data_IF_178829375665
#
_entry.id   IF_178829375665
#
_cell.length_a   1.000
_cell.length_b   1.000
_cell.length_c   1.000
_cell.angle_alpha   90.00
_cell.angle_beta   90.00
_cell.angle_gamma   90.00
#
_symmetry.space_group_name_H-M   'P 1'
#
loop_
_entity.id
_entity.type
_entity.pdbx_description
1 polymer ?
#
# COMPACT_ATOMS: atom_id res chain seq x y z
N UNK A 1 -12.93 6.68 70.60
CA UNK A 1 -11.69 6.09 70.04
C UNK A 1 -11.89 5.74 68.77
N UNK A 2 -11.17 7.10 67.97
CA UNK A 2 -10.00 6.61 66.61
C UNK A 2 -9.98 5.65 65.93
N UNK A 3 -10.20 5.51 64.89
CA UNK A 3 -9.54 5.58 63.20
C UNK A 3 -10.11 5.02 62.14
N UNK A 4 -10.74 5.31 60.95
CA UNK A 4 -9.75 6.53 60.56
C UNK A 4 -10.46 6.73 59.46
N UNK A 5 -10.38 7.60 58.04
CA UNK A 5 -10.40 7.79 56.89
C UNK A 5 -9.52 6.95 56.18
N UNK A 6 -9.91 6.86 54.57
CA UNK A 6 -8.85 6.39 53.73
C UNK A 6 -10.33 6.79 52.45
N UNK A 7 -10.58 8.15 51.93
CA UNK A 7 -10.75 8.44 50.51
C UNK A 7 -9.78 8.46 49.67
N UNK A 8 -10.05 7.16 48.88
CA UNK A 8 -9.03 7.08 47.31
C UNK A 8 -9.96 7.30 46.55
N UNK A 9 -9.34 8.65 45.71
CA UNK A 9 -9.25 8.75 44.19
C UNK A 9 -8.62 7.98 43.33
N UNK A 10 -8.96 7.35 42.83
CA UNK A 10 -8.48 7.06 41.25
C UNK A 10 -10.07 7.57 40.25
N UNK A 11 -9.60 8.29 39.93
CA UNK A 11 -8.57 8.74 38.71
C UNK A 11 -9.25 8.30 37.67
N UNK A 12 -9.91 9.01 36.98
CA UNK A 12 -10.26 8.86 35.73
C UNK A 12 -9.28 8.93 34.50
N UNK A 13 -8.51 7.78 33.93
CA UNK A 13 -7.85 7.71 32.99
C UNK A 13 -8.56 7.73 31.89
N UNK A 14 -8.78 9.11 31.22
CA UNK A 14 -8.93 9.25 29.98
C UNK A 14 -7.99 8.61 29.01
N UNK A 15 -7.81 7.63 28.81
CA UNK A 15 -6.58 7.04 28.01
C UNK A 15 -7.28 7.21 26.49
N UNK A 16 -7.09 7.99 25.35
CA UNK A 16 -6.53 8.19 24.35
C UNK A 16 -6.83 7.09 23.18
N UNK A 17 -7.56 7.46 22.81
CA UNK A 17 -8.30 6.50 20.99
C UNK A 17 -7.59 7.15 20.28
N UNK A 18 -6.56 6.44 19.94
CA UNK A 18 -5.57 6.37 19.58
C UNK A 18 -4.43 5.25 19.10
N UNK A 19 -5.03 4.09 19.17
CA UNK A 19 -3.67 3.06 19.16
C UNK A 19 -4.21 1.93 18.09
N UNK A 20 -5.64 1.67 17.77
CA UNK A 20 -6.66 0.63 16.91
C UNK A 20 -5.97 0.03 15.76
N UNK A 21 -5.62 1.18 14.68
CA UNK A 21 -5.05 0.93 13.50
C UNK A 21 -3.57 0.50 13.59
N UNK A 22 -2.85 0.72 13.86
CA UNK A 22 -0.97 0.34 14.44
C UNK A 22 -0.60 -0.90 14.92
N UNK A 23 -1.82 -1.90 15.35
CA UNK A 23 -1.55 -3.31 16.12
C UNK A 23 -2.06 -4.14 14.49
N UNK A 24 -2.87 -3.47 13.92
CA UNK A 24 -3.44 -4.48 12.87
C UNK A 24 -2.03 -4.66 11.80
N UNK A 25 -1.58 -3.35 11.78
CA UNK A 25 -0.40 -3.51 10.02
C UNK A 25 1.09 -3.73 10.72
N UNK A 26 1.29 -3.24 11.62
CA UNK A 26 2.53 -4.47 12.61
C UNK A 26 1.80 -5.85 12.74
N UNK A 27 0.92 -6.64 12.87
CA UNK A 27 0.38 -7.50 13.17
C UNK A 27 0.28 -8.53 11.94
N UNK A 28 -0.31 -7.92 10.98
CA UNK A 28 0.48 -8.20 9.41
C UNK A 28 1.62 -8.11 8.94
N UNK A 29 2.17 -7.25 9.45
CA UNK A 29 4.27 -7.37 8.60
C UNK A 29 4.49 -8.75 9.61
N UNK A 30 3.93 -9.33 10.76
CA UNK A 30 5.09 -9.89 11.33
C UNK A 30 4.41 -11.20 10.56
N UNK A 31 3.08 -11.18 10.70
CA UNK A 31 2.43 -12.74 9.87
C UNK A 31 3.02 -13.11 8.14
N UNK A 32 2.72 -11.76 7.95
CA UNK A 32 3.97 -11.71 6.50
C UNK A 32 5.31 -12.70 6.47
N UNK A 33 6.03 -12.04 7.01
CA UNK A 33 7.41 -12.18 7.55
C UNK A 33 7.61 -14.01 7.67
N UNK A 34 6.72 -14.14 9.18
CA UNK A 34 6.79 -15.88 9.30
C UNK A 34 6.13 -16.51 8.57
N UNK A 35 4.95 -16.46 7.43
CA UNK A 35 4.70 -17.01 6.41
C UNK A 35 5.96 -17.11 5.25
N UNK A 36 6.40 -16.41 5.27
CA UNK A 36 7.18 -16.36 4.25
C UNK A 36 8.54 -17.04 4.50
N UNK A 37 9.00 -16.59 5.94
CA UNK A 37 10.28 -17.68 6.54
C UNK A 37 9.81 -19.05 6.29
N UNK A 38 8.30 -19.43 6.49
CA UNK A 38 8.15 -20.97 6.88
C UNK A 38 8.15 -21.58 5.67
N UNK A 39 7.72 -20.57 4.28
CA UNK A 39 7.96 -21.12 2.98
C UNK A 39 9.42 -21.11 2.80
N UNK A 40 10.01 -20.37 3.17
CA UNK A 40 11.64 -19.95 2.94
C UNK A 40 12.22 -21.84 3.26
N UNK A 41 11.88 -22.14 4.35
CA UNK A 41 12.79 -22.80 5.16
C UNK A 41 12.27 -24.47 4.63
N UNK A 42 10.89 -24.18 4.62
CA UNK A 42 10.44 -26.03 4.61
C UNK A 42 10.45 -26.30 2.96
N UNK A 43 10.16 -24.84 1.76
CA UNK A 43 10.30 -25.14 0.38
C UNK A 43 11.26 -23.91 0.05
N UNK A 44 12.07 -23.99 -0.41
CA UNK A 44 12.76 -22.75 -0.96
C UNK A 44 12.61 -22.76 -2.58
N UNK A 45 12.67 -23.62 -2.91
CA UNK A 45 12.79 -24.18 -4.58
C UNK A 45 11.08 -23.77 -5.37
N UNK A 46 10.00 -23.86 -4.02
CA UNK A 46 9.06 -23.78 -4.53
C UNK A 46 8.62 -22.40 -5.38
N UNK A 47 7.94 -22.09 -6.48
CA UNK A 47 7.65 -21.09 -6.97
C UNK A 47 6.41 -20.35 -6.30
N UNK A 48 6.56 -19.30 -5.65
CA UNK A 48 5.30 -18.71 -5.33
C UNK A 48 5.24 -16.86 -5.93
N UNK A 49 3.80 -16.63 -5.98
CA UNK A 49 3.29 -15.43 -6.10
C UNK A 49 3.52 -14.49 -4.60
N UNK A 50 4.39 -13.45 -5.02
CA UNK A 50 4.69 -12.82 -3.49
C UNK A 50 4.36 -11.02 -4.26
N UNK A 51 4.27 -9.92 -3.17
CA UNK A 51 4.51 -9.00 -3.29
C UNK A 51 5.99 -8.51 -2.08
N UNK A 52 6.57 -7.93 -3.02
CA UNK A 52 7.80 -7.17 -2.30
C UNK A 52 7.47 -6.01 -1.88
N UNK A 53 7.26 -5.51 -1.06
CA UNK A 53 6.94 -4.05 0.13
C UNK A 53 8.14 -3.28 0.52
N UNK A 54 8.23 -1.95 0.19
CA UNK A 54 9.70 -1.16 -0.19
C UNK A 54 9.44 -0.18 1.19
N UNK A 55 10.39 0.06 2.33
CA UNK A 55 10.42 1.08 2.97
C UNK A 55 10.15 2.41 2.98
N UNK A 56 10.10 2.97 1.55
CA UNK A 56 9.70 4.18 1.04
C UNK A 56 9.35 3.77 -0.37
N UNK A 57 8.70 4.71 -1.16
CA UNK A 57 8.26 4.70 -2.46
C UNK A 57 8.94 4.79 -2.90
N UNK A 58 9.14 4.58 -4.28
CA UNK A 58 10.52 4.34 -5.35
C UNK A 58 9.91 4.69 -6.69
N UNK A 59 10.49 5.06 -7.84
CA UNK A 59 10.41 5.38 -9.41
C UNK A 59 10.19 4.28 -9.83
N UNK A 60 9.57 3.71 -10.68
CA UNK A 60 9.79 2.95 -11.46
C UNK A 60 10.89 2.51 -11.84
N UNK A 61 11.84 3.21 -12.23
CA UNK A 61 13.47 3.12 -13.29
C UNK A 61 13.85 2.43 -11.93
N UNK A 62 13.80 3.11 -10.55
CA UNK A 62 14.72 2.17 -9.34
C UNK A 62 14.18 0.74 -9.60
N UNK A 63 12.93 0.37 -9.98
CA UNK A 63 12.23 -0.56 -9.55
C UNK A 63 13.04 -1.77 -10.64
N UNK A 64 12.89 -1.06 -11.44
CA UNK A 64 13.75 -1.86 -13.11
C UNK A 64 14.68 -2.38 -12.48
N UNK A 65 15.66 -1.41 -12.31
CA UNK A 65 17.30 -1.74 -12.07
C UNK A 65 17.25 -2.75 -11.11
N UNK A 66 16.66 -2.85 -10.09
CA UNK A 66 16.73 -3.39 -9.09
C UNK A 66 16.24 -4.69 -9.63
N UNK A 67 14.76 -5.37 -9.81
CA UNK A 67 14.73 -6.56 -10.83
C UNK A 67 15.53 -6.87 -11.54
N UNK A 68 16.57 -5.87 -12.14
CA UNK A 68 16.55 -7.11 -13.89
C UNK A 68 17.65 -7.82 -13.83
N UNK A 69 18.59 -7.85 -12.77
CA UNK A 69 19.45 -9.15 -12.45
C UNK A 69 18.76 -10.22 -11.22
N UNK A 70 17.56 -10.15 -11.42
CA UNK A 70 16.94 -11.63 -10.58
C UNK A 70 16.33 -12.34 -11.86
N UNK A 71 16.27 -13.50 -11.28
CA UNK A 71 15.37 -14.83 -11.79
C UNK A 71 13.73 -14.40 -12.17
N UNK A 72 13.49 -13.61 -11.46
CA UNK A 72 12.30 -13.09 -10.75
C UNK A 72 11.12 -12.64 -11.77
N UNK A 73 10.16 -12.96 -12.12
CA UNK A 73 9.24 -12.62 -13.42
C UNK A 73 8.22 -11.55 -12.65
N UNK A 74 8.29 -10.13 -12.79
CA UNK A 74 7.35 -9.31 -12.55
C UNK A 74 6.01 -9.77 -12.64
N UNK A 75 5.17 -9.43 -12.18
CA UNK A 75 3.40 -9.79 -12.65
C UNK A 75 2.66 -8.20 -12.05
N UNK A 76 3.21 -6.93 -11.68
CA UNK A 76 2.51 -6.06 -10.97
C UNK A 76 3.48 -5.04 -10.17
N UNK A 77 2.80 -4.54 -9.93
CA UNK A 77 3.35 -3.07 -8.65
C UNK A 77 2.13 -2.69 -8.00
N UNK A 78 2.42 -2.24 -7.03
CA UNK A 78 1.52 -1.46 -5.65
C UNK A 78 1.89 -0.01 -5.78
N UNK A 79 1.57 1.05 -5.39
CA UNK A 79 1.39 2.40 -5.44
C UNK A 79 0.73 2.96 -4.66
N UNK A 80 0.84 4.02 -3.95
CA UNK A 80 0.43 5.04 -2.93
C UNK A 80 0.71 5.97 -2.15
N UNK A 81 0.37 6.54 -1.33
CA UNK A 81 0.38 7.23 0.10
C UNK A 81 -0.57 7.23 0.63
N UNK A 82 0.32 7.68 2.14
CA UNK A 82 -1.24 7.25 3.32
C UNK A 82 -2.58 7.55 2.79
N UNK A 83 -2.53 8.62 1.61
CA UNK A 83 -4.01 8.81 1.30
C UNK A 83 -5.13 8.39 0.42
N UNK A 84 -3.49 7.44 -0.51
CA UNK A 84 -4.64 6.41 -1.53
C UNK A 84 -3.78 5.22 -1.63
N UNK A 85 -4.27 4.51 -2.06
CA UNK A 85 -3.24 3.33 -2.92
C UNK A 85 -3.88 2.09 -4.01
N UNK A 86 -3.36 1.27 -4.31
CA UNK A 86 -3.38 0.85 -5.23
C UNK A 86 -2.43 0.01 -5.83
N UNK A 87 -3.07 -0.80 -7.04
CA UNK A 87 -2.17 -1.84 -7.79
C UNK A 87 -2.84 -2.27 -9.26
N UNK A 88 -1.36 -2.26 -10.23
CA UNK A 88 -1.37 -2.66 -11.56
C UNK A 88 -1.08 -4.20 -11.62
N UNK A 89 -1.60 -5.27 -12.00
CA UNK A 89 -1.13 -6.39 -12.77
C UNK A 89 -1.16 -6.02 -13.86
N UNK A 90 0.51 -6.89 -14.41
CA UNK A 90 0.98 -6.91 -15.68
C UNK A 90 -0.04 -7.61 -16.69
N UNK A 91 -0.80 -7.39 -17.70
CA UNK A 91 -1.26 -8.19 -18.78
C UNK A 91 -0.13 -9.55 -19.19
N UNK A 92 -0.43 -9.63 -19.72
CA UNK A 92 0.09 -11.48 -20.91
C UNK A 92 1.04 -10.15 -22.18
N UNK A 93 2.35 -10.59 -21.38
CA UNK A 93 3.03 -9.69 -22.57
C UNK A 93 3.39 -8.55 -22.02
N UNK A 94 3.00 -7.80 -21.77
CA UNK A 94 2.99 -6.47 -20.90
C UNK A 94 4.24 -6.53 -20.33
N UNK A 95 5.52 -5.64 -20.92
CA UNK A 95 6.56 -5.39 -19.87
C UNK A 95 6.05 -4.44 -18.92
N UNK A 96 6.70 -4.08 -17.88
CA UNK A 96 6.82 -3.10 -16.83
C UNK A 96 7.08 -1.76 -17.46
N UNK A 97 7.39 -1.09 -18.05
CA UNK A 97 6.98 0.30 -18.86
C UNK A 97 5.77 0.31 -19.88
N UNK A 98 5.54 -0.80 -20.22
CA UNK A 98 4.02 -0.69 -20.95
C UNK A 98 2.41 -0.48 -19.54
N UNK A 99 2.90 -1.30 -18.77
CA UNK A 99 1.94 -1.16 -17.77
C UNK A 99 1.92 -0.20 -16.93
N UNK A 100 3.24 0.62 -16.77
CA UNK A 100 3.00 1.76 -16.03
C UNK A 100 2.64 3.17 -17.09
N UNK A 101 2.80 2.63 -17.87
CA UNK A 101 2.43 3.85 -19.05
C UNK A 101 1.06 3.94 -19.59
N UNK A 102 0.65 2.75 -19.52
CA UNK A 102 -1.22 2.48 -19.45
C UNK A 102 -1.78 2.89 -18.38
N UNK A 103 -0.96 2.40 -16.97
CA UNK A 103 -1.48 2.63 -16.18
C UNK A 103 -2.03 4.53 -15.75
N UNK A 104 -0.58 5.29 -15.80
CA UNK A 104 -0.57 6.36 -15.68
C UNK A 104 -1.71 6.96 -16.30
N UNK A 105 -2.14 6.71 -18.33
CA UNK A 105 -2.98 6.64 -19.00
C UNK A 105 -4.86 6.29 -18.00
N UNK A 106 -4.46 5.55 -18.11
CA UNK A 106 -6.00 5.18 -17.53
C UNK A 106 -6.31 5.62 -15.95
N UNK A 107 -5.84 5.61 -15.18
CA UNK A 107 -5.64 6.73 -13.91
C UNK A 107 -5.90 8.00 -13.91
N UNK A 108 -5.56 8.50 -14.54
CA UNK A 108 -5.22 10.23 -14.68
C UNK A 108 -6.79 10.42 -15.62
N UNK A 109 -7.23 9.72 -16.48
CA UNK A 109 -8.57 9.41 -16.78
C UNK A 109 -9.62 9.26 -15.70
N UNK A 110 -9.11 8.08 -15.20
CA UNK A 110 -10.16 7.90 -13.71
C UNK A 110 -9.99 8.91 -12.87
N UNK A 111 -9.66 9.62 -12.39
CA UNK A 111 -9.24 10.60 -11.92
C UNK A 111 -10.03 12.09 -11.82
N UNK A 112 -9.86 12.35 -13.60
CA UNK A 112 -10.53 13.56 -14.05
C UNK A 112 -12.22 13.37 -14.20
N UNK A 113 -12.41 11.90 -14.74
CA UNK A 113 -13.83 11.37 -14.39
C UNK A 113 -14.42 11.55 -12.97
N UNK A 114 -13.41 11.26 -11.73
CA UNK A 114 -13.62 11.69 -10.16
C UNK A 114 -14.32 13.10 -10.26
N UNK A 115 -13.26 13.96 -10.34
CA UNK A 115 -12.90 15.38 -10.49
C UNK A 115 -14.86 15.94 -11.04
N UNK A 116 -15.30 15.59 -12.47
CA UNK A 116 -16.40 15.94 -13.27
C UNK A 116 -17.57 15.63 -12.18
N UNK A 117 -17.55 14.12 -11.94
CA UNK A 117 -18.60 13.44 -11.37
C UNK A 117 -18.70 14.73 -10.06
N UNK A 118 -17.87 14.21 -8.94
CA UNK A 118 -17.56 15.43 -7.75
C UNK A 118 -18.13 16.97 -7.80
N UNK A 119 -17.52 17.68 -9.10
CA UNK A 119 -18.70 18.84 -9.66
C UNK A 119 -20.18 18.53 -9.62
N UNK A 120 -20.31 17.72 -10.51
CA UNK A 120 -21.51 17.95 -10.67
C UNK A 120 -22.66 17.21 -9.47
N UNK A 121 -21.94 16.81 -8.60
CA UNK A 121 -22.51 16.47 -7.70
C UNK A 121 -22.60 17.88 -6.37
N UNK A 122 -21.70 18.44 -6.26
CA UNK A 122 -21.64 19.57 -5.47
C UNK A 122 -22.80 20.55 -5.83
N UNK A 123 -22.91 20.39 -7.30
CA UNK A 123 -23.73 21.99 -7.81
C UNK A 123 -25.09 21.06 -7.06
N UNK A 124 -25.67 19.57 -7.21
CA UNK A 124 -26.96 19.08 -7.45
C UNK A 124 -27.11 19.22 -5.80
N UNK A 125 -26.28 19.13 -5.12
CA UNK A 125 -26.18 18.18 -3.86
C UNK A 125 -26.92 19.90 -2.82
N UNK A 126 -28.08 19.88 -2.29
CA UNK A 126 -28.81 20.50 -1.37
C UNK A 126 -28.43 20.87 0.20
N UNK A 127 -27.80 19.54 0.77
CA UNK A 127 -27.54 19.40 2.15
C UNK A 127 -26.06 19.50 2.50
N UNK A 128 -25.89 20.79 3.08
CA UNK A 128 -24.73 21.48 3.34
C UNK A 128 -23.67 20.74 3.77
N UNK A 129 -23.91 19.50 4.67
CA UNK A 129 -22.38 19.03 5.32
C UNK A 129 -22.30 18.21 3.67
N UNK A 130 -23.38 17.09 3.28
CA UNK A 130 -22.80 16.28 2.10
C UNK A 130 -21.82 17.59 1.06
N UNK A 131 -22.45 18.48 1.17
CA UNK A 131 -21.81 19.34 0.00
C UNK A 131 -20.07 19.68 0.35
N UNK A 132 -20.11 20.03 1.46
CA UNK A 132 -18.79 19.81 2.48
C UNK A 132 -18.12 18.95 1.95
N UNK A 133 -18.58 17.99 2.41
CA UNK A 133 -17.53 16.91 2.26
C UNK A 133 -16.93 16.06 0.83
N UNK A 134 -18.19 16.27 -0.37
CA UNK A 134 -18.17 16.72 -1.79
C UNK A 134 -16.74 17.41 -1.89
N UNK A 135 -16.73 18.86 -1.48
CA UNK A 135 -15.74 19.97 -1.81
C UNK A 135 -14.21 18.97 -1.44
N UNK A 136 -14.30 18.48 0.29
CA UNK A 136 -12.99 18.27 0.35
C UNK A 136 -12.50 17.07 -0.68
N UNK A 137 -13.60 15.67 -0.75
CA UNK A 137 -13.10 14.68 -1.71
C UNK A 137 -12.55 14.79 -2.50
N UNK A 138 -13.16 16.06 -3.53
CA UNK A 138 -12.97 16.91 -4.54
C UNK A 138 -11.24 17.79 -4.82
N UNK A 139 -11.20 18.03 -3.50
CA UNK A 139 -9.66 18.61 -3.25
C UNK A 139 -8.74 17.61 -2.88
N UNK A 140 -8.89 16.07 -2.53
CA UNK A 140 -8.07 15.24 -2.27
C UNK A 140 -8.02 14.74 -3.70
N UNK A 141 -8.91 14.54 -4.64
CA UNK A 141 -9.26 13.69 -6.30
C UNK A 141 -7.79 15.17 -7.13
N UNK A 142 -7.93 16.30 -6.74
CA UNK A 142 -7.09 17.53 -7.31
C UNK A 142 -5.72 17.50 -6.80
N UNK A 143 -5.53 17.11 -5.75
CA UNK A 143 -4.08 16.92 -5.28
C UNK A 143 -3.47 15.88 -4.93
N UNK A 144 -4.12 14.31 -5.88
CA UNK A 144 -3.44 13.05 -6.13
C UNK A 144 -3.68 13.69 -7.47
N UNK A 145 -4.44 14.44 -8.26
CA UNK A 145 -3.70 14.53 -10.03
C UNK A 145 -2.43 15.16 -10.42
N UNK A 146 -2.33 16.42 -9.20
CA UNK A 146 -1.14 17.16 -9.33
C UNK A 146 0.03 16.40 -8.86
N UNK A 147 -0.31 15.40 -7.41
CA UNK A 147 1.29 14.97 -7.14
C UNK A 147 1.21 13.70 -8.33
N UNK A 148 0.29 12.94 -9.03
CA UNK A 148 1.13 12.28 -9.92
C UNK A 148 1.24 13.20 -11.33
N UNK A 149 0.89 14.10 -11.96
CA UNK A 149 1.66 14.88 -12.47
C UNK A 149 3.17 15.09 -12.46
N UNK A 150 3.00 15.43 -10.99
CA UNK A 150 4.74 16.20 -10.54
C UNK A 150 5.69 14.89 -10.03
N UNK A 151 5.25 13.92 -9.11
CA UNK A 151 6.09 12.92 -9.10
C UNK A 151 5.85 11.39 -9.99
N UNK A 152 4.90 11.46 -10.79
CA UNK A 152 4.60 10.02 -11.45
C UNK A 152 3.81 8.94 -10.50
N UNK A 153 3.84 7.80 -10.54
CA UNK A 153 3.49 6.79 -10.03
C UNK A 153 4.67 6.54 -8.61
N UNK A 154 4.29 6.10 -7.49
CA UNK A 154 5.14 6.14 -5.87
C UNK A 154 5.00 4.54 -6.11
N UNK A 155 5.82 3.74 -6.36
CA UNK A 155 5.82 2.29 -6.16
C UNK A 155 5.93 2.02 -5.05
N UNK A 156 5.05 1.48 -4.31
CA UNK A 156 5.81 0.76 -2.71
C UNK A 156 5.71 -0.65 -2.49
N UNK A 157 5.56 -1.31 -3.69
CA UNK A 157 6.02 -2.87 -3.87
C UNK A 157 5.76 -3.08 -5.39
N UNK A 158 6.58 -4.31 -5.65
CA UNK A 158 6.36 -4.89 -6.89
C UNK A 158 5.90 -6.65 -6.89
N UNK A 159 5.22 -6.88 -7.57
CA UNK A 159 4.47 -7.92 -7.23
C UNK A 159 5.78 -9.41 -8.32
N UNK A 160 5.88 -10.00 -7.96
CA UNK A 160 6.89 -11.21 -8.18
C UNK A 160 6.79 -12.73 -8.17
N UNK A 161 6.91 -13.06 -8.91
CA UNK A 161 6.34 -14.85 -9.39
C UNK A 161 8.38 -15.39 -9.64
N UNK A 162 8.54 -16.05 -8.59
CA UNK A 162 9.41 -17.23 -8.36
C UNK A 162 10.06 -18.23 -7.24
N UNK A 163 10.87 -18.49 -7.09
CA UNK A 163 11.25 -19.23 -6.28
C UNK A 163 11.51 -18.50 -4.94
N UNK A 164 10.46 -19.61 -4.24
CA UNK A 164 10.85 -18.51 -2.40
C UNK A 164 12.26 -17.80 -2.25
N UNK A 165 13.37 -18.87 -2.48
CA UNK A 165 14.55 -18.31 -2.76
C UNK A 165 15.17 -17.14 -3.27
N UNK A 166 14.92 -17.16 -4.05
CA UNK A 166 15.50 -16.27 -5.53
C UNK A 166 14.35 -14.85 -5.12
N UNK A 167 13.58 -14.92 -4.08
CA UNK A 167 12.67 -13.79 -3.60
C UNK A 167 13.61 -13.16 -2.38
N UNK A 168 14.02 -14.19 -1.53
CA UNK A 168 14.65 -13.68 -0.59
C UNK A 168 16.14 -12.93 -0.87
N UNK A 169 16.55 -13.83 -2.13
CA UNK A 169 17.95 -13.36 -2.39
C UNK A 169 17.77 -12.00 -2.87
N UNK A 170 16.35 -11.54 -3.98
CA UNK A 170 16.35 -10.34 -3.96
C UNK A 170 16.18 -9.24 -3.10
N UNK A 171 15.22 -9.65 -1.46
CA UNK A 171 15.25 -8.94 -0.42
C UNK A 171 16.22 -8.49 0.10
N UNK A 172 17.64 -9.93 0.42
CA UNK A 172 18.82 -9.68 0.94
C UNK A 172 19.90 -8.91 0.19
N UNK A 173 19.73 -8.55 -1.10
CA UNK A 173 20.25 -7.64 -2.00
C UNK A 173 19.84 -6.35 -1.94
N UNK A 174 18.32 -6.00 -1.49
CA UNK A 174 17.89 -4.73 -1.96
C UNK A 174 17.36 -4.02 -0.46
N UNK A 175 18.31 -3.48 0.51
CA UNK A 175 18.03 -2.81 1.96
C UNK A 175 16.60 -2.42 1.77
N UNK A 176 16.39 -1.94 0.39
CA UNK A 176 14.85 -1.35 0.20
C UNK A 176 13.73 -1.80 0.85
N UNK A 177 13.34 -3.42 0.73
CA UNK A 177 12.83 -4.36 1.23
C UNK A 177 12.16 -4.30 2.13
N UNK A 178 11.11 -3.92 2.47
CA UNK A 178 10.92 -3.79 4.03
C UNK A 178 10.06 -5.27 4.52
N UNK A 179 9.58 -6.10 3.48
CA UNK A 179 8.21 -7.14 3.77
C UNK A 179 8.39 -7.43 2.39
N UNK A 180 8.28 -9.47 2.59
CA UNK A 180 7.77 -10.09 1.40
C UNK A 180 6.81 -10.66 2.13
N UNK A 181 5.21 -10.47 1.17
CA UNK A 181 4.04 -10.85 1.69
C UNK A 181 3.20 -11.76 0.36
N UNK A 182 3.13 -13.34 0.62
CA UNK A 182 3.01 -14.23 0.00
C UNK A 182 1.52 -13.74 -0.50
N UNK A 183 1.27 -14.03 -2.05
CA UNK A 183 -0.39 -13.84 -2.89
C UNK A 183 -1.04 -14.08 -2.32
N UNK A 184 -1.99 -14.46 -1.56
CA UNK A 184 -3.62 -14.80 -1.28
C UNK A 184 -4.21 -15.10 -2.46
N UNK A 185 -4.72 -16.04 -3.52
CA UNK A 185 -5.10 -16.45 -5.02
C UNK A 185 -6.44 -16.04 -4.44
N UNK A 186 -7.11 -15.06 -5.24
CA UNK A 186 -8.54 -14.69 -5.37
C UNK A 186 -8.59 -13.75 -4.67
N UNK A 187 -8.13 -13.31 -3.74
CA UNK A 187 -8.44 -12.06 -2.78
C UNK A 187 -7.77 -10.72 -3.16
N UNK A 188 -8.49 -9.38 -3.62
CA UNK A 188 -7.40 -8.19 -3.39
C UNK A 188 -6.48 -8.58 -2.07
N UNK A 189 -5.15 -7.73 -2.42
CA UNK A 189 -4.28 -7.67 -1.17
C UNK A 189 -3.90 -6.31 -1.74
N UNK A 190 -4.41 -5.55 -0.28
CA UNK A 190 -3.97 -3.65 -0.40
C UNK A 190 -2.37 -3.85 -0.27
N UNK A 191 -2.13 -2.73 -0.32
CA UNK A 191 -0.54 -2.45 -0.71
C UNK A 191 -0.28 -2.36 1.17
N UNK A 192 1.12 -2.29 1.51
CA UNK A 192 1.22 -2.32 2.81
C UNK A 192 2.04 -0.82 2.37
N UNK A 193 1.50 0.48 2.85
CA UNK A 193 2.45 1.71 2.70
C UNK A 193 3.66 2.06 3.30
N UNK A 194 4.24 3.26 3.14
CA UNK A 194 5.47 3.40 4.26
C UNK A 194 4.79 4.53 5.07
N UNK A 195 5.75 4.20 6.44
CA UNK A 195 4.55 4.83 7.57
C UNK A 195 4.27 4.52 8.16
N UNK A 196 3.25 3.16 7.50
CA UNK A 196 2.35 3.06 8.49
C UNK A 196 2.72 1.67 9.32
#
# INVERSE_FOLDING_TARGET
MIIGAVLVILGMTAVTAVSASNGSMEARILSAKEKFQSTLSETPQKKVDAIAFFTNDMSLEDVKIAIRNTSLEVKGFRHGTQSYGGGYILKQGETLEEAVSNYQRDHLLFIQKRLDDEDRMIVAEKDDNLRKALITHRTEADQMKTDFKKRGIRVVGVEVYGQAKDINTFAGENPFVRVIELKEKGKPQSAILPGQ
#
